data_IF_117152548734
#
_entry.id   IF_117152548734
#
_cell.length_a   1.000
_cell.length_b   1.000
_cell.length_c   1.000
_cell.angle_alpha   90.00
_cell.angle_beta   90.00
_cell.angle_gamma   90.00
#
_symmetry.space_group_name_H-M   'P 1'
#
loop_
_entity.id
_entity.type
_entity.pdbx_description
1 polymer ?
#
# COMPACT_ATOMS: atom_id res chain seq x y z
N UNK A 1 -23.71 6.96 -23.50
CA UNK A 1 -22.75 6.19 -22.64
C UNK A 1 -21.59 6.63 -22.50
N UNK A 2 -21.19 6.82 -21.40
CA UNK A 2 -19.95 7.35 -20.56
C UNK A 2 -18.67 6.31 -19.91
N UNK A 3 -17.96 5.72 -20.39
CA UNK A 3 -16.89 4.84 -20.10
C UNK A 3 -16.01 5.40 -18.77
N UNK A 4 -15.89 5.41 -17.55
CA UNK A 4 -14.93 6.23 -17.29
C UNK A 4 -13.62 4.74 -16.47
N UNK A 5 -12.34 4.82 -17.09
CA UNK A 5 -11.70 4.27 -17.27
C UNK A 5 -10.58 4.45 -16.06
N UNK A 6 -9.66 3.62 -14.81
CA UNK A 6 -8.48 4.43 -13.91
C UNK A 6 -7.75 3.45 -13.40
N UNK A 7 -6.17 3.12 -13.26
CA UNK A 7 -5.34 2.52 -13.13
C UNK A 7 -4.41 2.43 -12.96
N UNK A 8 -3.20 2.08 -11.99
CA UNK A 8 -2.40 2.71 -11.09
C UNK A 8 -0.79 1.39 -11.55
N UNK A 9 0.06 2.15 -12.50
CA UNK A 9 1.76 2.37 -12.36
C UNK A 9 2.48 2.37 -13.87
N UNK A 10 3.87 1.87 -14.20
CA UNK A 10 4.53 2.86 -14.72
C UNK A 10 5.38 1.88 -15.86
N UNK A 11 5.70 2.98 -17.39
CA UNK A 11 5.70 2.24 -18.68
C UNK A 11 7.39 1.41 -18.84
N UNK A 12 6.30 1.47 -19.98
CA UNK A 12 7.74 1.04 -21.65
C UNK A 12 6.47 -0.16 -22.45
N UNK A 13 7.02 0.02 -23.65
CA UNK A 13 5.74 -0.17 -24.69
C UNK A 13 5.78 -1.52 -25.54
N UNK A 14 5.04 -2.67 -25.32
CA UNK A 14 5.26 -4.11 -26.27
C UNK A 14 4.19 -4.15 -27.44
N UNK A 15 3.87 -4.55 -28.18
CA UNK A 15 2.65 -4.76 -28.84
C UNK A 15 2.01 -5.60 -29.10
N UNK A 16 0.63 -5.99 -28.38
CA UNK A 16 -0.47 -7.08 -28.73
C UNK A 16 -1.65 -7.07 -29.54
N UNK A 17 -2.21 -7.21 -30.02
CA UNK A 17 -3.71 -7.42 -30.42
C UNK A 17 -4.44 -8.05 -30.19
N UNK A 18 -5.84 -7.69 -29.21
CA UNK A 18 -6.63 -8.62 -28.75
C UNK A 18 -8.45 -8.18 -29.00
N UNK A 19 -8.86 -8.86 -29.41
CA UNK A 19 -10.58 -9.07 -29.32
C UNK A 19 -11.17 -8.50 -28.24
N UNK A 20 -11.78 -8.00 -27.74
CA UNK A 20 -12.70 -7.95 -26.23
C UNK A 20 -13.97 -8.27 -26.72
N UNK A 21 -14.02 -10.20 -26.61
CA UNK A 21 -15.28 -10.41 -26.97
C UNK A 21 -15.95 -10.69 -25.78
N UNK A 22 -17.49 -9.97 -26.07
CA UNK A 22 -18.85 -10.05 -25.01
C UNK A 22 -18.47 -10.28 -23.28
N UNK A 23 -18.36 -9.26 -23.01
CA UNK A 23 -18.60 -9.17 -21.46
C UNK A 23 -19.80 -8.20 -21.00
N UNK A 24 -21.21 -8.28 -21.15
CA UNK A 24 -21.92 -8.26 -20.61
C UNK A 24 -22.72 -9.06 -20.35
N UNK A 25 -22.60 -10.05 -18.63
CA UNK A 25 -23.53 -10.70 -18.28
C UNK A 25 -24.89 -9.70 -18.15
N UNK A 26 -25.84 -10.04 -18.32
CA UNK A 26 -27.41 -9.37 -17.93
C UNK A 26 -27.40 -8.94 -16.80
N UNK A 27 -27.37 -7.95 -16.12
CA UNK A 27 -28.04 -7.64 -14.64
C UNK A 27 -28.79 -8.34 -14.54
N UNK A 28 -29.16 -9.32 -13.81
CA UNK A 28 -30.12 -10.07 -13.33
C UNK A 28 -29.91 -9.68 -11.72
N UNK A 29 -30.85 -9.61 -10.65
CA UNK A 29 -30.76 -9.19 -9.32
C UNK A 29 -30.73 -10.40 -8.28
N UNK A 30 -30.17 -11.35 -9.15
CA UNK A 30 -30.35 -12.62 -8.27
C UNK A 30 -29.48 -13.66 -8.27
N UNK A 31 -28.38 -13.52 -7.69
CA UNK A 31 -27.19 -14.35 -7.51
C UNK A 31 -26.64 -13.92 -6.23
N UNK A 32 -26.76 -14.68 -5.10
CA UNK A 32 -26.06 -14.53 -3.51
C UNK A 32 -25.06 -14.23 -3.42
N UNK A 33 -23.78 -15.09 -4.83
CA UNK A 33 -22.42 -15.79 -4.68
C UNK A 33 -21.64 -15.02 -5.90
N UNK A 34 -20.39 -14.32 -4.86
CA UNK A 34 -19.17 -13.99 -5.78
C UNK A 34 -19.62 -12.35 -6.44
N UNK A 35 -18.76 -11.69 -6.01
CA UNK A 35 -18.30 -10.30 -6.45
C UNK A 35 -17.84 -9.28 -4.51
N UNK A 36 -16.86 -9.41 -4.31
CA UNK A 36 -16.40 -8.55 -3.33
C UNK A 36 -15.79 -6.91 -3.76
N UNK A 37 -16.72 -6.23 -5.03
CA UNK A 37 -16.18 -5.44 -4.94
C UNK A 37 -17.39 -4.41 -5.72
N UNK A 38 -18.61 -4.97 -5.83
CA UNK A 38 -19.71 -3.70 -6.52
C UNK A 38 -20.76 -3.16 -5.07
N UNK A 39 -19.78 -3.97 -3.74
CA UNK A 39 -21.06 -3.24 -3.21
C UNK A 39 -21.07 -1.95 -2.50
N UNK A 40 -20.01 -1.25 -2.23
CA UNK A 40 -20.27 -0.05 -1.93
C UNK A 40 -21.08 0.74 -2.34
N UNK A 41 -21.06 0.78 -3.62
CA UNK A 41 -22.09 2.11 -4.26
C UNK A 41 -23.72 1.37 -3.94
N UNK A 42 -23.94 0.25 -4.28
CA UNK A 42 -25.14 -0.34 -3.60
C UNK A 42 -25.26 -0.15 -2.32
N UNK A 43 -24.50 -0.33 -1.49
CA UNK A 43 -24.41 0.02 0.20
C UNK A 43 -25.15 1.46 0.31
N UNK A 44 -24.63 2.78 -0.29
CA UNK A 44 -25.08 4.10 -0.25
C UNK A 44 -26.08 4.02 -0.87
N UNK A 45 -26.39 3.34 -2.04
CA UNK A 45 -27.92 3.42 -2.57
C UNK A 45 -28.90 3.02 -1.14
N UNK A 46 -29.22 1.43 -0.70
CA UNK A 46 -29.46 0.77 -0.21
C UNK A 46 -29.71 1.37 1.50
N UNK A 47 -28.48 2.74 1.63
CA UNK A 47 -28.73 3.46 2.79
C UNK A 47 -29.22 4.39 2.88
N UNK A 48 -29.84 4.78 1.32
CA UNK A 48 -30.90 5.99 1.19
C UNK A 48 -32.11 5.44 0.87
N UNK A 49 -32.37 3.90 1.12
CA UNK A 49 -33.61 3.59 1.48
C UNK A 49 -34.31 3.89 2.66
N UNK A 50 -35.44 3.84 2.86
CA UNK A 50 -36.29 4.68 3.88
C UNK A 50 -36.67 3.55 4.77
N UNK A 51 -36.87 2.32 4.41
CA UNK A 51 -37.18 1.28 5.35
C UNK A 51 -35.81 1.03 6.46
N UNK A 52 -36.20 0.92 7.39
CA UNK A 52 -35.26 0.80 8.56
C UNK A 52 -35.24 -0.67 8.75
N UNK A 53 -36.14 -1.62 8.73
CA UNK A 53 -35.84 -2.68 9.24
C UNK A 53 -35.83 -4.03 7.83
N UNK A 54 -35.56 -4.90 7.96
CA UNK A 54 -35.41 -6.03 6.26
C UNK A 54 -36.70 -6.89 7.22
N UNK A 55 -37.49 -6.65 8.13
CA UNK A 55 -38.43 -7.50 9.19
C UNK A 55 -39.56 -7.50 8.90
N UNK A 56 -40.41 -8.13 9.79
CA UNK A 56 -41.95 -7.70 9.77
C UNK A 56 -41.62 -7.00 11.22
N UNK A 57 -42.55 -5.76 10.91
CA UNK A 57 -42.92 -5.14 12.56
C UNK A 57 -43.34 -5.60 13.36
N UNK A 58 -43.61 -5.32 14.99
CA UNK A 58 -44.63 -5.82 16.15
C UNK A 58 -45.88 -5.68 15.35
N UNK A 59 -45.96 -4.80 14.94
CA UNK A 59 -47.88 -4.36 14.75
C UNK A 59 -47.97 -4.06 13.08
N UNK A 60 -49.62 -4.12 12.83
CA UNK A 60 -49.81 -3.38 11.34
C UNK A 60 -49.27 -2.00 11.29
N UNK A 61 -48.97 -1.16 11.87
CA UNK A 61 -48.65 0.12 11.62
C UNK A 61 -47.09 -0.13 11.93
N UNK A 62 -46.66 -0.69 12.65
CA UNK A 62 -44.91 -0.96 12.75
C UNK A 62 -44.11 -1.58 11.59
N UNK A 63 -45.34 -2.52 10.74
CA UNK A 63 -44.72 -3.41 9.45
C UNK A 63 -44.73 -2.38 8.31
N UNK A 64 -45.75 -1.22 8.34
CA UNK A 64 -45.49 -0.18 7.29
C UNK A 64 -44.52 0.76 7.60
N UNK A 65 -43.83 1.24 8.88
CA UNK A 65 -43.63 2.18 9.04
C UNK A 65 -41.85 1.68 9.21
N UNK A 66 -41.49 0.63 9.72
CA UNK A 66 -40.24 -0.24 9.13
C UNK A 66 -39.54 -0.20 7.89
N UNK A 67 -41.07 -0.58 6.74
CA UNK A 67 -40.85 -0.75 5.55
C UNK A 67 -40.62 0.75 5.08
N UNK A 68 -40.35 1.82 5.73
CA UNK A 68 -40.78 3.51 4.75
C UNK A 68 -42.01 3.82 4.89
N UNK A 69 -43.07 3.23 4.78
CA UNK A 69 -44.64 3.24 3.93
C UNK A 69 -45.54 4.38 5.11
N UNK A 70 -46.81 4.93 5.01
CA UNK A 70 -47.44 5.15 5.87
C UNK A 70 -48.79 5.22 4.46
N UNK A 71 -49.37 5.11 5.48
CA UNK A 71 -51.00 4.94 5.25
C UNK A 71 -51.89 5.32 5.93
N UNK A 72 -53.44 5.94 5.94
CA UNK A 72 -54.71 6.25 6.26
C UNK A 72 -55.56 5.65 5.65
N UNK A 73 -57.20 5.19 6.60
CA UNK A 73 -57.88 4.25 6.39
C UNK A 73 -58.92 5.09 6.68
N UNK A 74 -60.21 4.77 6.57
CA UNK A 74 -61.48 5.53 6.78
C UNK A 74 -61.70 4.83 7.83
N UNK A 75 -61.03 3.94 8.51
CA UNK A 75 -61.49 2.97 9.85
C UNK A 75 -60.52 3.67 11.11
N UNK A 76 -60.14 5.20 10.76
CA UNK A 76 -59.01 5.35 11.51
C UNK A 76 -57.74 4.58 12.37
N UNK A 77 -57.57 3.78 11.18
CA UNK A 77 -56.12 3.17 11.58
C UNK A 77 -55.05 3.91 10.35
N UNK A 78 -54.04 4.81 11.02
CA UNK A 78 -52.88 5.45 10.57
C UNK A 78 -51.70 4.89 11.51
N UNK A 79 -50.69 4.93 10.55
CA UNK A 79 -49.28 5.17 10.67
C UNK A 79 -48.71 6.37 11.46
N UNK A 80 -48.02 6.49 12.60
CA UNK A 80 -47.46 7.88 13.23
C UNK A 80 -46.66 8.77 11.72
N UNK A 81 -46.40 9.83 12.27
CA UNK A 81 -45.37 10.60 11.29
C UNK A 81 -44.53 10.44 11.55
N UNK A 82 -43.58 10.09 10.69
CA UNK A 82 -42.00 9.93 10.71
C UNK A 82 -41.35 11.49 10.83
N UNK A 83 -40.83 12.06 11.92
CA UNK A 83 -39.81 13.22 12.09
C UNK A 83 -38.41 12.77 12.00
N UNK A 84 -38.15 11.94 11.87
CA UNK A 84 -36.74 11.66 11.60
C UNK A 84 -36.52 10.89 9.88
N UNK A 85 -35.21 11.29 9.37
CA UNK A 85 -34.72 10.41 8.27
C UNK A 85 -33.98 9.12 8.75
N UNK A 86 -33.55 9.30 9.50
CA UNK A 86 -32.35 7.70 10.40
C UNK A 86 -33.07 7.18 11.62
N UNK A 87 -32.78 6.19 11.05
CA UNK A 87 -33.12 5.07 12.10
C UNK A 87 -32.42 4.63 13.06
N UNK A 88 -33.13 4.43 14.51
CA UNK A 88 -32.24 3.81 16.03
C UNK A 88 -30.99 2.77 15.60
N UNK A 89 -29.70 2.43 15.36
CA UNK A 89 -28.93 1.49 15.34
C UNK A 89 -28.84 1.15 16.76
N UNK A 90 -28.31 -0.24 16.71
CA UNK A 90 -28.08 -1.17 17.72
C UNK A 90 -27.23 -1.07 18.12
N UNK A 91 -26.41 -1.51 19.36
CA UNK A 91 -25.37 -1.02 20.26
C UNK A 91 -24.42 -2.25 19.52
N UNK A 92 -23.37 -1.91 19.14
CA UNK A 92 -22.08 -2.92 18.35
C UNK A 92 -21.52 -3.54 19.28
N UNK A 93 -21.60 -5.04 19.23
CA UNK A 93 -20.78 -5.85 20.58
C UNK A 93 -18.95 -5.76 20.31
N UNK A 94 -18.26 -5.88 21.24
CA UNK A 94 -16.54 -5.26 21.07
C UNK A 94 -16.58 -6.71 21.32
N UNK A 95 -15.80 -7.49 21.15
CA UNK A 95 -14.60 -8.58 20.56
C UNK A 95 -13.16 -8.35 21.48
N UNK A 96 -13.02 -9.47 22.35
CA UNK A 96 -11.52 -8.88 23.45
C UNK A 96 -10.62 -10.29 22.41
N UNK A 97 -9.62 -9.76 22.54
CA UNK A 97 -8.44 -11.30 22.62
C UNK A 97 -7.24 -11.06 23.50
N UNK A 98 -6.53 -11.91 23.83
CA UNK A 98 -4.61 -11.78 24.13
C UNK A 98 -4.74 -11.24 25.47
N UNK A 99 -3.95 -12.18 26.37
CA UNK A 99 -3.89 -12.18 27.34
C UNK A 99 -2.65 -10.83 28.57
N UNK A 100 -1.55 -10.60 27.89
CA UNK A 100 -1.21 -9.17 27.98
C UNK A 100 -1.62 -7.97 27.54
N UNK A 101 -2.06 -8.09 26.07
CA UNK A 101 -3.26 -6.79 25.84
C UNK A 101 -4.20 -6.67 26.99
N UNK A 102 -4.77 -7.74 27.54
CA UNK A 102 -6.01 -7.57 28.56
C UNK A 102 -5.13 -7.07 30.06
N UNK A 103 -4.18 -7.49 30.52
CA UNK A 103 -3.04 -6.83 31.77
C UNK A 103 -3.11 -5.15 31.13
N UNK A 104 -2.82 -4.76 30.10
CA UNK A 104 -2.75 -3.65 29.58
C UNK A 104 -3.59 -2.92 29.47
N UNK A 105 -5.09 -3.39 28.96
CA UNK A 105 -5.95 -2.83 28.92
C UNK A 105 -6.71 -2.18 30.20
N UNK A 106 -6.52 -3.45 31.14
CA UNK A 106 -7.21 -3.38 32.37
C UNK A 106 -6.66 -2.59 33.35
N UNK A 107 -4.82 -1.92 33.21
CA UNK A 107 -4.50 -1.18 33.91
C UNK A 107 -4.52 0.46 33.85
N UNK A 108 -4.83 0.48 32.46
CA UNK A 108 -5.21 1.77 31.31
C UNK A 108 -6.79 2.32 31.78
N UNK A 109 -7.51 1.18 32.08
CA UNK A 109 -8.88 1.19 32.51
C UNK A 109 -9.49 1.59 33.58
N UNK A 110 -8.07 1.49 35.16
CA UNK A 110 -8.30 2.00 36.10
C UNK A 110 -8.63 3.79 36.03
N UNK A 111 -8.05 4.11 35.10
CA UNK A 111 -7.94 5.99 34.89
C UNK A 111 -9.34 6.41 34.47
N UNK A 112 -9.97 6.92 35.01
CA UNK A 112 -11.39 7.42 34.59
C UNK A 112 -11.71 8.97 33.36
N UNK A 113 -10.51 9.52 33.32
CA UNK A 113 -9.92 10.72 32.14
C UNK A 113 -9.13 10.48 31.58
N UNK A 114 -9.63 10.25 29.99
CA UNK A 114 -9.32 10.06 29.14
C UNK A 114 -7.64 10.56 28.83
N UNK A 115 -7.41 11.18 29.43
CA UNK A 115 -6.14 12.40 29.40
C UNK A 115 -5.09 11.52 29.88
N UNK A 116 -5.09 11.41 31.51
CA UNK A 116 -4.46 10.17 32.14
C UNK A 116 -4.33 9.08 31.45
N UNK A 117 -5.43 8.29 31.26
CA UNK A 117 -5.37 7.00 30.34
C UNK A 117 -4.66 6.70 29.54
N UNK A 118 -4.26 7.97 28.33
CA UNK A 118 -3.39 8.33 27.44
C UNK A 118 -2.06 8.33 28.06
N UNK A 119 -1.83 9.00 28.99
CA UNK A 119 -0.42 9.08 29.74
C UNK A 119 0.19 7.87 30.37
N UNK A 120 -0.82 7.02 30.83
CA UNK A 120 -0.94 5.08 31.89
C UNK A 120 -0.29 4.67 30.11
N UNK A 121 -1.19 4.73 28.68
CA UNK A 121 -0.77 3.83 27.85
C UNK A 121 0.31 4.25 27.18
N UNK A 122 1.25 5.61 27.07
CA UNK A 122 2.08 6.08 26.80
C UNK A 122 3.53 5.40 27.77
N UNK A 123 3.08 5.46 29.12
CA UNK A 123 4.01 4.59 29.80
C UNK A 123 4.36 3.40 29.65
N UNK A 124 3.20 2.60 29.21
CA UNK A 124 3.75 1.10 28.47
C UNK A 124 4.12 0.92 27.24
N UNK A 125 4.74 2.24 26.42
CA UNK A 125 5.02 1.86 25.38
C UNK A 125 6.42 1.91 25.90
N UNK A 126 7.08 0.38 24.97
CA UNK A 126 8.83 0.15 24.51
C UNK A 126 9.58 1.55 24.06
N UNK A 127 10.70 1.97 25.17
CA UNK A 127 11.70 3.08 24.46
C UNK A 127 13.08 2.64 23.66
N UNK A 128 12.89 2.70 22.32
CA UNK A 128 14.10 2.39 21.67
C UNK A 128 15.63 2.72 22.28
N UNK A 129 15.60 4.00 23.28
CA UNK A 129 17.09 4.07 23.94
C UNK A 129 16.82 3.06 25.09
N UNK A 130 15.74 2.58 25.62
CA UNK A 130 16.12 1.54 27.06
C UNK A 130 16.14 2.63 28.47
N UNK A 131 15.57 4.19 28.16
CA UNK A 131 15.48 4.85 29.10
C UNK A 131 14.86 4.37 31.03
N UNK A 132 15.05 4.57 31.74
CA UNK A 132 14.23 4.27 33.02
C UNK A 132 13.16 5.28 33.28
N UNK A 133 12.12 4.67 33.67
CA UNK A 133 10.75 5.32 33.97
C UNK A 133 10.86 6.82 34.04
N UNK A 134 11.98 6.89 35.34
CA UNK A 134 12.11 7.69 36.29
C UNK A 134 12.53 9.12 34.81
N UNK A 135 13.47 8.29 33.85
CA UNK A 135 13.92 9.43 33.26
C UNK A 135 13.03 9.98 32.00
N UNK A 136 12.39 8.89 31.46
CA UNK A 136 10.84 9.22 30.75
C UNK A 136 10.26 10.08 31.20
N UNK A 137 9.74 10.06 32.56
CA UNK A 137 8.81 10.95 33.22
C UNK A 137 9.30 12.63 33.19
N UNK A 138 10.29 12.85 32.89
CA UNK A 138 10.83 14.26 33.07
C UNK A 138 10.89 15.06 31.67
N UNK A 139 10.30 14.30 30.75
CA UNK A 139 10.06 14.80 29.52
C UNK A 139 8.41 15.13 28.86
N UNK A 140 7.69 15.08 29.89
CA UNK A 140 5.82 14.84 30.26
C UNK A 140 5.45 16.55 31.00
N UNK A 141 5.14 17.06 29.83
CA UNK A 141 4.84 18.28 29.95
C UNK A 141 3.84 18.85 30.82
N UNK A 142 2.58 17.68 30.36
CA UNK A 142 1.00 17.90 31.05
C UNK A 142 0.66 17.55 32.11
N UNK A 143 1.35 17.81 33.29
CA UNK A 143 1.48 18.32 34.56
C UNK A 143 1.65 16.95 35.41
N UNK A 144 1.81 17.10 36.63
CA UNK A 144 1.82 16.24 37.79
C UNK A 144 1.08 15.10 38.04
N UNK A 145 -0.30 15.11 37.67
CA UNK A 145 -1.01 13.50 37.58
C UNK A 145 -0.57 13.27 36.50
N UNK A 146 -0.31 13.53 35.48
CA UNK A 146 0.26 12.84 33.94
C UNK A 146 1.77 12.14 34.43
N UNK A 147 2.26 12.44 35.03
CA UNK A 147 3.24 11.87 35.29
C UNK A 147 3.39 10.84 36.66
N UNK A 148 2.58 11.07 37.41
CA UNK A 148 2.36 9.92 38.54
C UNK A 148 1.42 8.15 37.82
N UNK A 149 0.47 8.97 36.97
CA UNK A 149 -0.10 7.58 36.66
C UNK A 149 0.99 6.97 34.85
N UNK A 150 1.83 7.86 34.61
CA UNK A 150 2.83 7.25 33.64
C UNK A 150 3.58 6.50 34.40
N UNK A 151 4.34 6.90 35.54
CA UNK A 151 4.94 6.25 36.29
C UNK A 151 4.44 5.22 36.91
N UNK A 152 3.54 5.06 37.06
CA UNK A 152 2.33 3.65 37.76
C UNK A 152 2.50 2.53 36.98
N UNK A 153 1.65 3.26 35.49
CA UNK A 153 1.67 2.46 34.57
C UNK A 153 2.98 1.81 33.87
N UNK A 154 4.30 2.50 33.76
CA UNK A 154 5.62 2.40 33.15
C UNK A 154 6.67 1.51 34.12
N UNK A 155 6.38 1.42 35.78
CA UNK A 155 6.72 0.53 36.60
C UNK A 155 6.31 -0.95 36.39
N UNK A 156 4.82 -1.17 36.17
CA UNK A 156 3.76 -2.05 36.41
C UNK A 156 3.88 -3.06 34.71
N UNK A 157 4.49 -2.42 33.86
CA UNK A 157 4.61 -3.10 33.01
C UNK A 157 6.18 -3.57 32.51
N UNK A 158 7.15 -2.83 33.50
CA UNK A 158 8.35 -3.28 33.59
C UNK A 158 8.54 -4.63 34.52
N UNK A 159 7.66 -4.64 35.77
CA UNK A 159 7.84 -5.69 36.23
C UNK A 159 7.07 -6.56 35.79
N UNK A 160 6.42 -6.51 34.85
CA UNK A 160 5.16 -7.89 34.69
C UNK A 160 6.15 -8.50 33.48
N UNK A 161 6.81 -7.52 32.07
CA UNK A 161 7.50 -8.20 31.72
C UNK A 161 8.53 -8.81 32.10
N UNK A 162 10.18 -8.40 33.46
CA UNK A 162 10.78 -9.10 34.15
C UNK A 162 10.07 -10.61 34.62
N UNK A 163 8.57 -10.55 34.73
CA UNK A 163 7.96 -11.79 35.38
C UNK A 163 8.56 -12.73 34.07
N UNK A 164 7.37 -12.36 33.21
CA UNK A 164 7.61 -13.04 31.93
C UNK A 164 8.58 -13.42 31.33
N UNK A 165 9.63 -12.60 31.61
CA UNK A 165 11.19 -13.21 30.72
C UNK A 165 11.83 -13.82 31.95
N UNK A 166 11.42 -14.14 32.98
CA UNK A 166 11.87 -15.56 34.27
C UNK A 166 11.31 -16.91 34.46
N UNK A 167 9.71 -16.51 33.98
CA UNK A 167 9.08 -17.95 33.09
C UNK A 167 9.47 -18.03 31.97
N UNK A 168 9.78 -17.21 30.57
CA UNK A 168 10.39 -17.62 29.88
C UNK A 168 11.73 -18.42 29.45
N UNK A 169 12.18 -18.42 30.64
CA UNK A 169 13.26 -19.50 30.67
C UNK A 169 13.34 -20.66 31.03
N UNK A 170 11.93 -20.93 31.10
CA UNK A 170 12.19 -22.33 30.90
C UNK A 170 11.50 -22.76 29.79
N UNK A 171 11.54 -22.21 28.71
CA UNK A 171 11.20 -22.42 27.86
C UNK A 171 11.99 -22.23 26.39
N UNK A 172 12.60 -23.21 25.61
CA UNK A 172 13.58 -23.28 24.55
C UNK A 172 13.40 -21.54 24.21
N UNK A 173 14.58 -21.42 23.91
CA UNK A 173 14.80 -19.93 22.98
C UNK A 173 14.38 -20.18 21.36
N UNK A 174 13.58 -20.20 21.20
CA UNK A 174 12.13 -20.31 20.41
C UNK A 174 10.88 -20.01 19.59
N UNK A 175 10.74 -18.90 21.32
CA UNK A 175 9.63 -18.29 21.61
C UNK A 175 9.48 -16.76 21.60
N UNK A 176 10.18 -16.20 20.83
CA UNK A 176 10.17 -14.62 20.94
C UNK A 176 9.28 -14.55 20.01
N UNK A 177 7.93 -14.90 20.65
CA UNK A 177 6.90 -14.04 20.50
C UNK A 177 6.65 -12.65 20.23
N UNK A 178 7.26 -12.24 19.17
CA UNK A 178 6.66 -10.54 19.27
C UNK A 178 5.62 -10.03 19.70
N UNK A 179 5.38 -9.77 21.02
CA UNK A 179 3.82 -9.57 21.80
C UNK A 179 4.27 -7.91 21.97
N UNK A 180 5.13 -7.68 21.17
CA UNK A 180 5.07 -5.80 20.95
C UNK A 180 4.61 -5.48 19.50
N UNK A 181 3.76 -6.16 19.20
CA UNK A 181 3.33 -5.41 17.61
C UNK A 181 2.27 -4.35 18.35
N UNK A 182 2.86 -3.29 17.90
CA UNK A 182 1.38 -2.11 17.79
C UNK A 182 0.09 -2.65 17.54
N UNK A 183 -0.87 -1.55 18.49
CA UNK A 183 -1.74 -1.63 17.57
C UNK A 183 -2.18 -1.49 16.32
N UNK A 184 -3.13 -2.14 15.46
CA UNK A 184 -3.25 -1.54 13.99
C UNK A 184 -3.59 -0.45 13.67
N UNK A 185 -4.23 0.25 14.57
CA UNK A 185 -4.35 1.72 14.72
C UNK A 185 -3.22 2.94 14.48
N UNK A 186 -2.00 2.24 14.61
CA UNK A 186 -0.65 3.29 13.57
C UNK A 186 0.33 2.57 12.93
N UNK A 187 -0.43 1.23 12.56
CA UNK A 187 0.08 0.66 11.17
C UNK A 187 -0.31 1.32 10.01
N UNK A 188 0.41 2.39 9.58
CA UNK A 188 0.82 3.29 8.22
C UNK A 188 1.14 2.21 7.05
N UNK A 189 -0.50 1.49 5.97
CA UNK A 189 -0.83 1.26 5.34
C UNK A 189 0.12 1.70 3.89
N UNK A 190 1.17 0.25 3.40
CA UNK A 190 1.61 0.87 2.34
C UNK A 190 0.78 1.99 0.93
N UNK A 191 1.03 3.11 0.75
CA UNK A 191 -0.26 3.48 0.49
C UNK A 191 0.56 4.60 -0.97
N UNK A 192 1.70 3.95 -1.09
CA UNK A 192 2.71 4.28 -2.16
C UNK A 192 2.50 3.45 -3.25
N UNK A 193 1.04 3.54 -4.35
CA UNK A 193 0.89 2.62 -5.71
C UNK A 193 1.14 3.49 -6.38
N UNK A 194 1.96 3.73 -7.22
CA UNK A 194 2.35 4.27 -8.38
C UNK A 194 1.35 5.16 -9.68
N UNK A 195 1.78 5.83 -9.95
CA UNK A 195 0.78 6.93 -10.94
C UNK A 195 -0.20 6.37 -11.74
N UNK A 196 -1.58 6.77 -11.86
CA UNK A 196 -2.68 5.69 -12.96
C UNK A 196 -2.41 6.16 -14.15
N UNK A 197 -2.03 5.57 -14.80
CA UNK A 197 -2.53 5.11 -16.58
C UNK A 197 -3.53 4.35 -17.19
N UNK A 198 -4.00 5.39 -18.38
CA UNK A 198 -5.38 4.74 -18.22
C UNK A 198 -6.44 5.64 -18.19
N UNK A 199 -6.37 7.28 -16.95
CA UNK A 199 -7.40 7.69 -17.38
C UNK A 199 -8.14 8.04 -18.56
N UNK A 200 -9.12 7.67 -19.04
CA UNK A 200 -10.26 8.37 -19.78
C UNK A 200 -11.71 7.84 -19.94
N UNK A 201 -12.01 8.68 -20.93
CA UNK A 201 -13.55 8.64 -20.61
C UNK A 201 -13.77 8.27 -22.72
N UNK A 202 -14.87 7.07 -22.78
CA UNK A 202 -14.76 6.43 -23.59
C UNK A 202 -16.37 6.67 -24.02
N UNK A 203 -16.98 7.02 -25.32
CA UNK A 203 -18.19 7.15 -25.61
C UNK A 203 -18.70 5.96 -26.85
N UNK A 204 -19.83 5.55 -26.03
CA UNK A 204 -20.33 4.43 -27.24
C UNK A 204 -21.22 4.67 -27.99
N UNK A 205 -20.57 5.25 -29.38
CA UNK A 205 -21.80 5.77 -30.12
C UNK A 205 -22.47 5.01 -31.16
N UNK A 206 -21.70 3.99 -31.31
CA UNK A 206 -21.92 2.21 -32.34
C UNK A 206 -23.56 1.50 -31.94
N UNK A 207 -24.15 1.54 -33.62
CA UNK A 207 -25.18 1.19 -33.29
C UNK A 207 -25.83 -0.02 -32.72
N UNK A 208 -26.72 -0.44 -31.66
CA UNK A 208 -27.01 -1.32 -31.00
C UNK A 208 -27.36 -2.83 -31.90
N UNK A 209 -26.41 -3.41 -32.36
CA UNK A 209 -26.77 -4.65 -32.80
C UNK A 209 -27.86 -5.68 -32.10
N UNK A 210 -27.59 -5.92 -31.30
CA UNK A 210 -27.95 -6.73 -30.03
C UNK A 210 -28.41 -5.79 -28.65
N UNK A 211 -28.59 -4.45 -28.10
CA UNK A 211 -29.07 -4.06 -26.99
C UNK A 211 -27.67 -3.70 -26.24
N UNK A 212 -26.72 -4.19 -27.05
CA UNK A 212 -24.88 -3.88 -26.47
C UNK A 212 -24.54 -3.42 -27.72
N UNK A 213 -23.30 -2.18 -27.56
CA UNK A 213 -22.47 -1.38 -28.10
C UNK A 213 -21.40 -1.99 -27.86
N UNK A 214 -20.33 -2.26 -28.51
CA UNK A 214 -18.67 -2.49 -28.17
C UNK A 214 -17.79 -2.11 -28.70
N UNK A 215 -16.81 -1.28 -28.26
CA UNK A 215 -15.99 -0.63 -28.79
C UNK A 215 -14.37 -1.20 -28.19
N UNK A 216 -13.59 -1.01 -29.72
CA UNK A 216 -12.62 -2.16 -29.43
C UNK A 216 -11.32 -1.15 -28.92
N UNK A 217 -10.65 -0.85 -28.08
CA UNK A 217 -9.34 0.18 -27.86
C UNK A 217 -7.76 -0.57 -27.78
N UNK A 218 -6.80 -0.03 -28.97
CA UNK A 218 -5.86 -0.29 -28.66
C UNK A 218 -4.85 -0.24 -27.79
N UNK A 219 -4.40 -0.45 -26.38
CA UNK A 219 -3.55 0.41 -25.28
C UNK A 219 -2.20 -0.19 -25.47
N UNK A 220 -1.20 -0.02 -25.20
CA UNK A 220 0.07 -0.37 -24.83
C UNK A 220 0.21 -0.54 -23.28
N UNK A 221 0.52 -1.56 -23.01
CA UNK A 221 0.83 -1.99 -21.72
C UNK A 221 2.30 -1.30 -21.13
N UNK A 222 2.21 -1.32 -20.11
CA UNK A 222 3.21 -0.49 -19.51
C UNK A 222 4.50 -1.67 -19.07
N UNK A 223 5.63 -1.48 -19.55
CA UNK A 223 6.73 -2.50 -18.77
C UNK A 223 6.69 -2.79 -17.48
N UNK A 224 6.09 -2.46 -16.87
CA UNK A 224 6.31 -2.72 -15.41
C UNK A 224 5.82 -4.14 -15.14
N UNK A 225 5.99 -5.25 -14.66
CA UNK A 225 6.13 -6.24 -14.77
C UNK A 225 5.05 -6.89 -12.90
N UNK A 226 3.44 -6.62 -13.24
CA UNK A 226 2.98 -6.32 -12.16
C UNK A 226 1.63 -6.73 -12.65
N UNK A 227 0.64 -7.40 -12.04
CA UNK A 227 -0.54 -7.42 -12.12
C UNK A 227 -1.83 -6.02 -12.12
N UNK A 228 -2.32 -5.84 -13.37
CA UNK A 228 -2.74 -4.61 -13.53
C UNK A 228 -4.50 -5.47 -13.58
N UNK A 229 -5.55 -4.65 -13.40
CA UNK A 229 -6.75 -4.85 -12.88
C UNK A 229 -8.00 -3.94 -13.52
N UNK A 230 -7.83 -4.05 -14.69
CA UNK A 230 -8.89 -3.57 -15.34
C UNK A 230 -10.16 -3.05 -14.95
N UNK A 231 -10.45 -2.01 -14.44
CA UNK A 231 -11.47 -1.30 -13.98
C UNK A 231 -12.65 -0.67 -14.93
N UNK A 232 -13.85 -0.86 -15.11
CA UNK A 232 -14.81 0.19 -16.38
C UNK A 232 -15.54 0.44 -15.08
N UNK A 233 -16.13 1.84 -15.37
CA UNK A 233 -17.21 2.07 -14.87
C UNK A 233 -18.31 2.82 -16.05
N UNK A 234 -19.43 2.73 -16.39
CA UNK A 234 -20.41 3.14 -16.96
C UNK A 234 -21.31 3.23 -16.62
N UNK A 235 -21.77 4.74 -17.38
CA UNK A 235 -22.96 5.40 -17.08
C UNK A 235 -24.25 5.82 -18.70
N UNK A 236 -25.27 5.28 -18.15
CA UNK A 236 -26.46 5.25 -19.35
C UNK A 236 -27.69 6.11 -18.63
N UNK A 237 -28.04 6.75 -19.29
CA UNK A 237 -28.91 7.94 -19.48
C UNK A 237 -30.09 6.93 -18.62
N UNK A 238 -30.66 5.75 -19.24
CA UNK A 238 -31.72 5.10 -19.15
C UNK A 238 -31.57 3.79 -18.54
N UNK A 239 -30.16 3.15 -18.18
CA UNK A 239 -29.60 2.05 -17.65
C UNK A 239 -29.03 2.69 -15.90
N UNK A 240 -29.02 4.05 -15.80
CA UNK A 240 -28.10 4.27 -14.65
C UNK A 240 -26.58 3.73 -14.59
N UNK A 241 -25.62 3.85 -13.59
CA UNK A 241 -24.23 3.39 -13.28
C UNK A 241 -24.35 1.74 -13.20
N UNK A 242 -23.41 1.22 -13.63
CA UNK A 242 -22.86 0.11 -13.79
C UNK A 242 -21.58 0.16 -13.38
N UNK A 243 -20.81 -0.56 -12.84
CA UNK A 243 -19.28 -0.96 -12.11
C UNK A 243 -19.41 -2.19 -12.76
N UNK A 244 -18.12 -2.37 -13.90
CA UNK A 244 -17.63 -3.51 -14.15
C UNK A 244 -16.72 -4.07 -13.22
N UNK A 245 -16.44 -5.63 -13.13
CA UNK A 245 -16.22 -6.67 -13.03
C UNK A 245 -14.15 -6.15 -13.17
N UNK A 246 -13.50 -6.30 -12.56
CA UNK A 246 -12.00 -5.89 -12.54
C UNK A 246 -11.35 -7.48 -13.68
N UNK A 247 -10.89 -6.55 -14.65
CA UNK A 247 -10.15 -7.47 -15.57
C UNK A 247 -8.93 -7.61 -15.37
N UNK A 248 -8.46 -8.80 -14.81
CA UNK A 248 -7.12 -8.79 -14.76
C UNK A 248 -6.11 -8.68 -15.69
N UNK A 249 -4.72 -8.26 -16.40
CA UNK A 249 -3.65 -8.28 -16.66
C UNK A 249 -2.57 -8.51 -16.24
N UNK A 250 -2.42 -9.86 -16.13
CA UNK A 250 -0.98 -9.83 -15.54
C UNK A 250 0.15 -9.74 -16.55
N UNK A 251 0.44 -8.91 -16.43
CA UNK A 251 2.27 -8.34 -17.20
C UNK A 251 3.41 -8.99 -16.84
N UNK A 252 3.94 -10.41 -17.44
CA UNK A 252 5.20 -11.34 -16.60
C UNK A 252 6.62 -11.56 -17.62
N UNK A 253 7.75 -11.38 -17.40
CA UNK A 253 8.73 -11.68 -18.03
C UNK A 253 8.87 -12.70 -17.24
N UNK A 254 9.38 -13.80 -18.25
CA UNK A 254 10.66 -14.72 -17.79
C UNK A 254 11.72 -14.28 -17.04
N UNK A 255 12.11 -13.50 -17.00
CA UNK A 255 13.62 -13.27 -17.07
C UNK A 255 13.86 -11.56 -16.92
N UNK A 256 13.95 -11.18 -15.91
CA UNK A 256 14.34 -9.55 -16.18
C UNK A 256 14.61 -9.23 -14.88
N UNK A 257 15.31 -7.87 -15.06
CA UNK A 257 16.61 -7.61 -14.10
C UNK A 257 16.11 -6.31 -13.43
N UNK A 258 16.28 -6.29 -12.10
CA UNK A 258 15.64 -4.73 -11.22
C UNK A 258 17.20 -4.79 -10.62
N UNK A 259 17.22 -2.81 -11.04
CA UNK A 259 18.12 -2.66 -10.39
C UNK A 259 17.92 -1.44 -9.17
N UNK A 260 18.55 -2.17 -8.16
CA UNK A 260 18.60 -1.49 -6.54
C UNK A 260 19.04 -0.35 -6.44
N UNK A 261 18.57 0.78 -6.30
CA UNK A 261 19.60 1.87 -6.51
C UNK A 261 19.40 2.60 -4.88
N UNK A 262 19.97 3.35 -3.96
CA UNK A 262 19.65 4.29 -3.32
C UNK A 262 18.87 5.59 -3.64
N UNK A 263 18.34 6.15 -2.08
CA UNK A 263 17.67 7.20 -2.49
C UNK A 263 18.64 8.61 -3.43
N UNK A 264 19.74 8.36 -2.89
CA UNK A 264 20.51 9.58 -3.05
C UNK A 264 22.51 9.23 -2.57
N UNK A 265 23.56 9.70 -3.62
CA UNK A 265 24.51 9.38 -3.35
C UNK A 265 25.29 10.38 -3.08
N UNK A 266 26.24 10.35 -2.13
CA UNK A 266 27.35 11.56 -2.00
C UNK A 266 28.42 11.47 -2.92
N UNK A 267 28.89 12.44 -3.90
CA UNK A 267 29.85 13.01 -4.83
C UNK A 267 31.38 11.98 -3.93
N UNK A 268 31.66 11.49 -5.14
CA UNK A 268 33.03 11.08 -4.72
C UNK A 268 33.17 10.19 -3.68
N UNK A 269 31.88 9.11 -3.17
CA UNK A 269 31.44 8.14 -2.18
C UNK A 269 31.69 6.87 -3.04
N UNK A 270 32.35 6.02 -2.20
CA UNK A 270 32.11 4.55 -3.03
C UNK A 270 30.83 4.13 -2.59
N UNK A 271 30.20 3.34 -3.48
CA UNK A 271 28.75 2.92 -3.13
C UNK A 271 28.72 1.37 -3.81
N UNK A 272 28.12 0.43 -3.50
CA UNK A 272 27.37 -0.65 -3.91
C UNK A 272 26.34 -1.06 -4.58
N UNK A 273 25.93 -0.90 -5.56
CA UNK A 273 24.22 -0.74 -6.45
C UNK A 273 24.53 -2.29 -6.98
N UNK A 274 23.43 -2.59 -6.76
CA UNK A 274 23.03 -4.09 -6.67
C UNK A 274 21.91 -4.35 -8.68
N UNK A 275 22.40 -5.46 -9.14
CA UNK A 275 21.55 -5.54 -10.40
C UNK A 275 20.88 -7.03 -10.02
N UNK A 276 19.29 -7.31 -9.69
CA UNK A 276 18.67 -8.22 -9.22
C UNK A 276 18.96 -8.81 -10.68
N UNK A 277 18.97 -10.33 -10.51
CA UNK A 277 18.98 -10.68 -11.77
C UNK A 277 17.25 -12.22 -11.20
N UNK A 278 16.41 -11.93 -11.81
CA UNK A 278 14.99 -13.05 -11.48
C UNK A 278 14.76 -13.73 -12.69
N UNK A 279 15.04 -15.06 -12.37
CA UNK A 279 14.47 -16.20 -13.51
C UNK A 279 13.61 -17.22 -12.92
N UNK A 280 12.31 -16.49 -13.92
CA UNK A 280 10.88 -17.26 -12.95
C UNK A 280 10.74 -18.80 -13.90
N UNK A 281 11.79 -19.03 -14.63
CA UNK A 281 11.49 -20.24 -15.26
C UNK A 281 11.70 -21.80 -14.22
N UNK A 282 10.75 -22.57 -14.45
CA UNK A 282 10.28 -24.00 -13.55
C UNK A 282 11.55 -24.73 -13.64
N UNK A 283 12.05 -25.15 -14.56
CA UNK A 283 13.40 -26.02 -14.55
C UNK A 283 14.57 -25.73 -15.46
N UNK A 284 14.54 -24.46 -15.74
CA UNK A 284 16.21 -24.10 -16.45
C UNK A 284 16.59 -23.13 -15.94
N UNK A 285 18.31 -23.89 -15.50
CA UNK A 285 19.15 -22.45 -15.43
C UNK A 285 19.17 -21.85 -16.10
N UNK A 286 18.98 -20.10 -16.40
CA UNK A 286 19.48 -19.48 -17.65
C UNK A 286 21.26 -18.89 -17.25
N UNK A 287 21.79 -19.40 -17.84
CA UNK A 287 23.34 -18.37 -18.54
C UNK A 287 23.00 -16.81 -18.47
N UNK A 288 23.55 -15.88 -18.18
CA UNK A 288 23.06 -14.78 -18.30
C UNK A 288 24.41 -13.93 -18.50
N UNK A 289 24.92 -13.12 -19.69
CA UNK A 289 25.62 -11.78 -19.56
C UNK A 289 25.31 -10.96 -19.19
N UNK A 290 25.60 -10.37 -18.13
CA UNK A 290 25.30 -9.34 -17.59
C UNK A 290 26.28 -7.56 -17.88
N UNK A 291 25.81 -7.05 -18.52
CA UNK A 291 26.94 -5.73 -18.48
C UNK A 291 26.26 -4.23 -18.04
N UNK A 292 27.73 -3.92 -17.29
CA UNK A 292 26.74 -2.30 -16.76
C UNK A 292 27.50 -1.48 -17.72
N UNK A 293 26.77 -0.38 -17.81
CA UNK A 293 27.31 0.61 -19.64
C UNK A 293 27.66 1.71 -18.89
N UNK A 294 29.34 2.02 -19.42
CA UNK A 294 29.96 3.18 -19.37
C UNK A 294 29.47 4.33 -19.39
N UNK A 295 29.37 5.10 -17.98
CA UNK A 295 29.20 6.31 -17.83
C UNK A 295 30.36 7.52 -17.57
N UNK A 296 30.51 8.48 -18.00
CA UNK A 296 31.84 8.90 -17.72
C UNK A 296 31.43 10.38 -16.35
N UNK A 297 29.92 9.66 -15.72
CA UNK A 297 29.69 10.62 -14.72
C UNK A 297 29.83 10.09 -13.28
N UNK A 298 30.10 8.64 -13.67
CA UNK A 298 31.10 7.44 -12.28
C UNK A 298 31.79 6.77 -12.84
N UNK A 299 32.53 6.45 -11.82
CA UNK A 299 33.64 5.80 -12.51
C UNK A 299 33.01 3.80 -11.71
N UNK A 300 33.24 3.11 -12.59
CA UNK A 300 32.84 1.86 -12.27
C UNK A 300 34.10 0.87 -13.23
N UNK A 301 33.75 -0.31 -13.21
CA UNK A 301 34.50 -1.48 -13.85
C UNK A 301 34.40 -1.08 -15.16
N UNK A 302 33.55 -0.58 -15.68
CA UNK A 302 33.15 -0.04 -17.17
C UNK A 302 34.17 1.01 -17.82
N UNK A 303 34.97 0.56 -18.77
CA UNK A 303 35.83 1.87 -19.08
C UNK A 303 35.65 1.93 -20.68
N UNK A 304 35.24 3.26 -21.13
CA UNK A 304 35.19 4.12 -21.98
C UNK A 304 35.49 3.45 -23.30
N UNK A 305 36.86 2.41 -23.41
CA UNK A 305 37.28 1.48 -24.11
C UNK A 305 37.14 0.17 -24.23
N UNK A 306 36.68 -0.77 -22.54
CA UNK A 306 36.87 -1.87 -22.01
C UNK A 306 35.32 -1.88 -21.69
N UNK A 307 34.35 -2.80 -22.09
CA UNK A 307 33.20 -3.45 -21.46
C UNK A 307 33.44 -3.89 -20.48
N UNK A 308 32.99 -3.97 -19.30
CA UNK A 308 32.98 -5.06 -18.15
C UNK A 308 31.47 -5.89 -18.44
N UNK A 309 31.76 -7.00 -18.30
CA UNK A 309 30.18 -8.01 -18.49
C UNK A 309 30.71 -8.79 -17.51
N UNK A 310 30.03 -9.71 -16.97
CA UNK A 310 29.87 -10.78 -16.10
C UNK A 310 28.72 -11.83 -16.58
N UNK A 311 29.56 -13.38 -16.73
CA UNK A 311 28.72 -14.57 -16.75
C UNK A 311 28.34 -14.72 -16.03
N UNK A 312 27.01 -15.03 -15.57
CA UNK A 312 26.15 -15.65 -14.42
C UNK A 312 25.66 -16.79 -14.50
N UNK A 313 25.19 -18.49 -13.96
CA UNK A 313 24.17 -18.96 -13.92
C UNK A 313 23.00 -19.05 -12.87
N UNK A 314 21.55 -18.61 -13.81
CA UNK A 314 20.99 -18.26 -12.45
C UNK A 314 20.32 -19.65 -12.02
N UNK A 315 20.02 -20.12 -10.95
CA UNK A 315 18.98 -21.39 -11.11
C UNK A 315 17.78 -21.12 -11.38
N UNK A 316 16.67 -22.22 -11.24
CA UNK A 316 15.15 -21.75 -11.54
C UNK A 316 14.84 -21.30 -10.36
N UNK A 317 12.98 -20.72 -10.82
CA UNK A 317 12.92 -19.60 -10.02
C UNK A 317 13.49 -19.20 -9.17
N UNK A 318 14.68 -18.66 -9.25
CA UNK A 318 15.41 -18.16 -8.27
C UNK A 318 16.02 -16.64 -8.34
N UNK A 319 16.38 -15.70 -8.03
CA UNK A 319 17.23 -14.71 -8.00
C UNK A 319 18.62 -14.46 -7.34
N UNK A 320 19.66 -13.59 -8.70
CA UNK A 320 21.02 -13.33 -7.87
C UNK A 320 21.04 -11.76 -8.47
N UNK A 321 22.03 -11.47 -6.71
CA UNK A 321 22.28 -9.79 -6.73
C UNK A 321 23.68 -9.78 -7.61
N UNK A 322 23.94 -9.35 -8.59
CA UNK A 322 24.71 -8.89 -8.97
C UNK A 322 25.41 -7.42 -8.30
N UNK A 323 26.43 -7.08 -7.67
CA UNK A 323 27.17 -6.25 -6.90
C UNK A 323 28.00 -5.70 -8.10
N UNK A 324 27.36 -4.19 -8.13
CA UNK A 324 28.38 -3.08 -8.94
C UNK A 324 28.62 -1.66 -7.61
N UNK A 325 29.85 -1.95 -7.48
CA UNK A 325 30.96 -0.45 -6.77
C UNK A 325 30.60 0.17 -8.02
N UNK A 326 30.04 1.74 -7.74
CA UNK A 326 30.41 2.73 -8.27
C UNK A 326 31.11 3.84 -7.70
N UNK A 327 31.60 4.84 -8.07
CA UNK A 327 32.00 6.13 -7.40
C UNK A 327 31.41 7.14 -8.10
N UNK A 328 30.82 8.25 -7.96
CA UNK A 328 30.04 9.37 -8.45
C UNK A 328 31.14 10.36 -8.76
N UNK A 329 31.23 11.12 -9.83
CA UNK A 329 31.97 12.27 -10.06
C UNK A 329 31.54 13.41 -10.15
N UNK A 330 30.26 13.56 -11.03
CA UNK A 330 29.43 14.54 -11.30
C UNK A 330 27.95 14.74 -10.47
N UNK A 331 28.10 15.89 -10.20
CA UNK A 331 26.73 16.15 -9.19
C UNK A 331 25.86 16.21 -10.02
N UNK A 332 24.04 15.86 -9.78
CA UNK A 332 22.88 15.76 -10.44
C UNK A 332 22.25 14.84 -10.79
N UNK A 333 21.51 14.30 -11.93
CA UNK A 333 20.72 13.26 -11.79
C UNK A 333 21.49 12.31 -12.80
N UNK A 334 21.97 11.11 -12.88
CA UNK A 334 22.57 10.30 -13.47
C UNK A 334 22.21 9.19 -13.53
N UNK A 335 22.56 8.99 -15.32
CA UNK A 335 21.62 7.01 -15.08
C UNK A 335 22.80 6.52 -15.39
N UNK A 336 22.14 5.25 -14.63
CA UNK A 336 22.77 4.09 -14.66
C UNK A 336 22.04 3.21 -15.53
N UNK A 337 22.55 2.11 -16.38
CA UNK A 337 22.29 0.91 -17.27
C UNK A 337 22.54 0.06 -17.18
N UNK A 338 21.69 -1.11 -17.20
CA UNK A 338 22.19 -2.54 -17.04
C UNK A 338 21.42 -3.25 -17.67
N UNK A 339 22.54 -3.95 -18.51
CA UNK A 339 21.67 -4.95 -19.78
C UNK A 339 22.37 -6.57 -19.71
N UNK A 340 21.39 -7.11 -19.67
CA UNK A 340 21.82 -8.73 -19.60
C UNK A 340 20.67 -8.97 -21.18
N UNK A 341 22.06 -10.45 -21.55
CA UNK A 341 21.71 -10.91 -22.43
C UNK A 341 22.12 -12.85 -22.41
N UNK A 342 20.49 -12.89 -22.22
CA UNK A 342 20.84 -15.05 -22.05
C UNK A 342 21.46 -16.08 -23.15
N UNK A 343 22.75 -16.98 -23.04
CA UNK A 343 23.19 -16.96 -23.81
C UNK A 343 22.34 -18.43 -24.37
N UNK A 344 21.99 -18.61 -25.54
CA UNK A 344 21.45 -19.57 -26.21
C UNK A 344 19.54 -19.54 -26.70
N UNK A 345 18.88 -18.20 -26.37
CA UNK A 345 17.82 -17.46 -26.01
C UNK A 345 18.01 -16.30 -26.40
N UNK A 346 16.70 -15.95 -27.35
CA UNK A 346 16.80 -14.63 -27.92
C UNK A 346 16.06 -13.31 -26.41
N UNK A 347 16.66 -13.50 -25.62
CA UNK A 347 15.78 -13.09 -24.55
C UNK A 347 16.83 -12.05 -23.70
N UNK A 348 16.77 -10.95 -23.86
CA UNK A 348 17.48 -9.62 -23.27
C UNK A 348 16.55 -8.82 -22.85
N UNK A 349 16.69 -8.49 -21.52
CA UNK A 349 16.60 -7.38 -20.88
C UNK A 349 17.67 -6.18 -20.23
N UNK A 350 16.97 -5.02 -20.35
CA UNK A 350 17.93 -3.81 -20.09
C UNK A 350 17.12 -2.79 -19.19
N UNK A 351 17.95 -2.08 -17.80
CA UNK A 351 17.00 -1.36 -16.49
C UNK A 351 18.39 -0.31 -16.78
N UNK A 352 17.42 1.14 -17.07
CA UNK A 352 17.98 2.48 -17.32
C UNK A 352 17.11 3.33 -15.69
N UNK A 353 18.28 3.38 -14.71
CA UNK A 353 17.40 4.09 -13.60
C UNK A 353 18.55 5.41 -13.25
N UNK A 354 17.98 6.80 -12.28
CA UNK A 354 18.43 7.78 -12.45
C UNK A 354 18.56 7.47 -10.90
N UNK A 355 20.28 8.22 -10.81
CA UNK A 355 21.19 8.06 -9.72
C UNK A 355 21.01 9.56 -9.26
N UNK A 356 20.58 10.03 -7.89
CA UNK A 356 20.37 11.16 -7.27
C UNK A 356 21.98 11.49 -6.85
N UNK A 357 22.93 11.86 -7.61
CA UNK A 357 24.44 12.46 -6.45
C UNK A 357 23.90 14.02 -6.21
N UNK A 358 24.19 14.50 -4.48
CA UNK A 358 24.29 15.30 -3.63
C UNK A 358 25.57 15.76 -3.50
N UNK A 359 26.02 16.59 -3.13
CA UNK A 359 26.74 17.31 -2.14
C UNK A 359 27.32 16.71 -1.00
N UNK A 360 27.92 16.63 -0.41
CA UNK A 360 27.94 16.47 0.92
C UNK A 360 27.76 17.73 1.82
N UNK A 361 26.55 17.36 2.86
CA UNK A 361 25.83 18.53 3.73
C UNK A 361 26.09 19.77 4.00
N UNK A 362 27.61 19.90 3.83
CA UNK A 362 28.71 21.04 4.93
C UNK A 362 28.28 22.52 3.80
N UNK A 363 27.55 22.18 2.84
CA UNK A 363 27.08 23.79 1.72
C UNK A 363 26.19 24.16 2.58
N UNK A 364 26.35 25.29 3.45
CA UNK A 364 25.94 26.05 4.01
C UNK A 364 25.45 27.16 2.99
N UNK A 365 24.65 27.74 3.11
CA UNK A 365 23.84 28.48 2.08
C UNK A 365 24.48 30.02 3.36
N UNK A 366 25.38 30.59 2.59
CA UNK A 366 25.89 31.69 3.40
C UNK A 366 24.67 32.74 2.51
N UNK A 367 24.53 33.87 3.31
CA UNK A 367 23.43 34.79 2.99
C UNK A 367 24.60 35.91 2.26
N UNK A 368 24.80 36.25 1.25
CA UNK A 368 25.10 37.23 -0.54
C UNK A 368 25.84 38.67 0.97
N UNK A 369 26.51 38.56 1.70
CA UNK A 369 26.95 39.43 2.58
C UNK A 369 28.85 39.66 2.42
N UNK A 370 29.37 38.15 2.84
CA UNK A 370 30.71 37.81 2.60
C UNK A 370 30.90 37.33 1.60
N UNK A 371 31.97 38.01 0.97
CA UNK A 371 33.24 37.57 -0.29
C UNK A 371 34.15 36.80 0.50
N UNK A 372 34.30 35.40 0.12
CA UNK A 372 35.45 34.26 0.60
C UNK A 372 34.57 33.05 1.63
N UNK A 373 33.82 32.67 1.08
CA UNK A 373 33.41 31.12 1.78
C UNK A 373 34.60 30.01 1.64
N UNK A 374 35.81 30.06 2.32
CA UNK A 374 36.56 28.93 2.15
C UNK A 374 35.51 27.64 2.89
N UNK A 375 35.79 26.82 1.63
CA UNK A 375 35.49 25.21 2.10
C UNK A 375 36.46 24.95 3.23
N UNK A 376 36.61 24.72 4.45
CA UNK A 376 37.28 24.00 5.43
C UNK A 376 37.74 22.77 5.04
N UNK A 377 39.15 22.27 4.77
CA UNK A 377 39.77 21.03 4.76
C UNK A 377 39.50 20.38 6.19
N UNK A 378 38.50 19.09 6.41
CA UNK A 378 38.46 19.00 7.52
C UNK A 378 39.63 18.57 7.56
N UNK A 379 40.69 17.83 8.99
CA UNK A 379 41.56 17.51 9.62
C UNK A 379 41.98 15.76 8.78
#
# INVERSE_FOLDING_TARGET
MELWVGWSGVGWVGRAAWTVGSWCRRCCPACPYLATHPLQIWDVVEKADIGCTPGSGQDYAGVFMDAGLAFKTNTDLQTAQRTELECSKPAARRRRSVQLMEKRMDKAGQYKTKELRRCCEDGMRENPMGFPCQRRARFISLGASCVQAFLDCCSYITQLRQQHRREGLLGLARSDMDEDIIPEEDIISRSQFPETWLWSIEELKESEKNGISTKVLNIFLKDTITTWEILAVSLSDKKGICVADPYEVTVMQDFFIDLRLPYSVVRNEQVEIRAVLFNYREKESLKVRVELIHNPAFCSLATAKKRYYQTIMIPPKSSVPVPYVIVPLTIGLQEVEVKAAVYNHFISDGVKKTLKVVVSPLCIRCPLSFRECACAPYC
#
